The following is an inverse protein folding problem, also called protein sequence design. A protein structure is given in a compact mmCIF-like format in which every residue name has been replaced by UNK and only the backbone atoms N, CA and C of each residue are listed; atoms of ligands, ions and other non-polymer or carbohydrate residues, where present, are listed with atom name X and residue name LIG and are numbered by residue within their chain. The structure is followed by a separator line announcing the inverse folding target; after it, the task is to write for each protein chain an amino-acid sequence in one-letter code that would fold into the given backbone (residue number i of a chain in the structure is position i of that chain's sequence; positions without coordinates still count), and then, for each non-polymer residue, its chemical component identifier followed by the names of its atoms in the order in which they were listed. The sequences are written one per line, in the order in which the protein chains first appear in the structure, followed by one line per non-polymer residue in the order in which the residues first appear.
data_IF_778933336725
#
_entry.id   IF_778933336725
#
_cell.length_a   1.000
_cell.length_b   1.000
_cell.length_c   1.000
_cell.angle_alpha   90.00
_cell.angle_beta   90.00
_cell.angle_gamma   90.00
#
_symmetry.space_group_name_H-M   'P 1'
#
loop_
_entity.id
_entity.type
_entity.pdbx_description
1 polymer ?
#
# COMPACT_ATOMS: atom_id res chain seq x y z
N UNK A 1 -0.53 14.16 -10.66
CA UNK A 1 -0.44 14.56 -9.32
C UNK A 1 -0.53 13.64 -8.19
N UNK A 2 0.66 13.46 -7.46
CA UNK A 2 0.31 12.50 -6.63
C UNK A 2 -0.99 12.57 -5.67
N UNK A 3 -2.07 11.49 -5.51
CA UNK A 3 -2.94 11.78 -4.36
C UNK A 3 -2.75 11.04 -2.88
N UNK A 4 -1.95 11.68 -2.19
CA UNK A 4 -2.01 11.19 -0.93
C UNK A 4 -3.04 11.20 0.15
N UNK A 5 -3.61 9.65 0.11
CA UNK A 5 -4.92 8.95 0.57
C UNK A 5 -4.91 9.26 2.01
N UNK A 6 -4.02 8.75 2.70
CA UNK A 6 -3.98 8.46 4.11
C UNK A 6 -2.51 8.13 4.79
N UNK A 7 -2.28 8.92 5.84
CA UNK A 7 -0.69 8.96 6.51
C UNK A 7 -1.28 8.38 7.83
N UNK A 8 -0.10 8.02 8.00
CA UNK A 8 -0.50 6.57 9.04
C UNK A 8 1.19 7.16 10.06
N UNK A 9 0.47 7.14 11.03
CA UNK A 9 1.68 7.47 12.11
C UNK A 9 2.23 6.20 12.87
N UNK A 10 3.02 5.85 13.05
CA UNK A 10 3.84 4.46 13.96
C UNK A 10 3.08 3.73 13.72
N UNK A 11 3.67 2.97 12.67
CA UNK A 11 3.13 1.23 12.33
C UNK A 11 4.38 0.74 12.63
N UNK A 12 4.10 -0.30 13.15
CA UNK A 12 5.52 -1.41 13.22
C UNK A 12 5.40 -2.65 11.71
N UNK A 13 3.97 -2.51 11.18
CA UNK A 13 3.65 -3.53 10.64
C UNK A 13 2.63 -2.73 9.18
N UNK A 14 2.74 -3.29 8.00
CA UNK A 14 2.11 -2.50 7.35
C UNK A 14 1.62 -4.18 6.23
N UNK A 15 0.15 -4.57 6.03
CA UNK A 15 -0.19 -5.91 5.26
C UNK A 15 -1.42 -5.64 4.04
N UNK A 16 -1.47 -5.84 3.34
CA UNK A 16 -2.02 -5.98 1.73
C UNK A 16 -2.78 -6.98 2.23
N UNK A 17 -4.11 -6.99 2.37
CA UNK A 17 -5.44 -7.88 1.55
C UNK A 17 -6.31 -7.38 1.25
N UNK A 18 -5.82 -8.62 -0.20
CA UNK A 18 -6.60 -8.05 -1.24
C UNK A 18 -8.29 -8.50 -1.39
N UNK A 19 -9.14 -8.27 -2.12
CA UNK A 19 -10.69 -8.98 -2.04
C UNK A 19 -10.55 -10.11 -3.05
N UNK A 20 -11.26 -11.06 -2.45
CA UNK A 20 -11.15 -12.62 -3.02
C UNK A 20 -11.22 -12.66 -4.21
N UNK A 21 -10.77 -13.34 -4.99
CA UNK A 21 -10.42 -13.46 -6.56
C UNK A 21 -9.51 -12.41 -6.96
N UNK A 22 -8.98 -11.32 -6.44
CA UNK A 22 -8.22 -10.54 -6.99
C UNK A 22 -7.02 -10.94 -7.56
N UNK A 23 -6.36 -10.99 -8.52
CA UNK A 23 -4.77 -11.39 -8.75
C UNK A 23 -3.74 -10.37 -8.13
N UNK A 24 -3.10 -10.86 -7.09
CA UNK A 24 -2.10 -9.81 -6.59
C UNK A 24 -0.37 -9.21 -7.98
N UNK A 25 -0.83 -10.52 -8.98
CA UNK A 25 -0.33 -9.59 -9.81
C UNK A 25 -1.13 -8.40 -11.20
N UNK A 26 -2.14 -8.44 -10.84
CA UNK A 26 -2.80 -7.24 -11.24
C UNK A 26 -2.18 -5.83 -11.59
N UNK A 27 -2.06 -5.15 -12.66
CA UNK A 27 -0.92 -4.34 -13.31
C UNK A 27 -1.24 -2.91 -12.37
N UNK A 28 -2.61 -2.68 -11.99
CA UNK A 28 -2.97 -1.81 -11.16
C UNK A 28 -2.12 -1.43 -9.65
N UNK A 29 -2.23 -2.66 -8.87
CA UNK A 29 -1.39 -2.81 -7.68
C UNK A 29 0.32 -1.96 -7.96
N UNK A 30 0.94 -2.17 -8.78
CA UNK A 30 1.78 -1.68 -9.00
C UNK A 30 1.78 -0.03 -9.28
N UNK A 31 0.97 0.23 -9.44
CA UNK A 31 0.40 2.12 -9.56
C UNK A 31 0.08 2.63 -8.08
N UNK A 32 -0.08 1.90 -6.64
CA UNK A 32 -0.39 2.32 -5.52
C UNK A 32 1.21 2.17 -4.92
N UNK A 33 1.18 3.13 -4.06
CA UNK A 33 2.82 2.91 -3.51
C UNK A 33 2.60 3.27 -2.02
N UNK A 34 3.33 2.60 -1.00
CA UNK A 34 3.67 2.94 0.43
C UNK A 34 5.13 3.23 0.32
N UNK A 35 4.70 4.73 0.60
CA UNK A 35 6.14 5.53 1.25
C UNK A 35 6.37 5.85 2.16
N UNK A 36 7.05 5.93 2.92
CA UNK A 36 7.93 6.37 4.19
C UNK A 36 7.95 7.90 4.23
N UNK A 37 7.80 8.56 5.34
CA UNK A 37 7.62 9.63 5.59
C UNK A 37 8.62 10.90 4.79
N UNK A 38 9.91 9.80 5.25
CA UNK A 38 10.94 10.65 5.17
C UNK A 38 11.33 10.33 3.55
N UNK A 39 10.87 9.49 2.67
CA UNK A 39 10.75 9.42 1.62
C UNK A 39 12.36 8.30 1.28
N UNK A 40 12.53 7.65 1.84
CA UNK A 40 13.73 6.82 1.82
C UNK A 40 13.87 5.51 1.64
N UNK A 41 12.20 5.08 1.85
CA UNK A 41 11.56 3.81 1.67
C UNK A 41 10.16 3.81 0.75
N UNK A 42 10.21 2.85 -0.09
CA UNK A 42 9.06 2.29 -0.59
C UNK A 42 8.39 1.35 -1.34
N UNK A 43 7.08 1.08 -1.15
CA UNK A 43 6.96 -0.02 -1.78
C UNK A 43 5.57 -0.37 -2.52
N UNK A 44 5.46 -0.75 -3.42
CA UNK A 44 4.41 -1.24 -4.15
C UNK A 44 3.01 -2.25 -3.21
N UNK A 45 1.89 -1.77 -3.45
CA UNK A 45 0.89 -2.57 -2.66
C UNK A 45 1.23 -4.10 -3.41
N UNK A 46 1.03 -3.89 -5.15
CA UNK A 46 1.56 -5.94 -5.22
C UNK A 46 2.94 -6.33 -4.77
N UNK A 47 3.99 -5.36 -4.48
CA UNK A 47 5.05 -6.11 -3.45
C UNK A 47 4.48 -6.88 -1.92
N UNK A 48 3.95 -6.41 -1.34
CA UNK A 48 3.53 -6.58 -0.16
C UNK A 48 2.58 -7.77 -0.32
N UNK A 49 1.26 -7.43 -0.90
CA UNK A 49 0.55 -8.22 -1.39
C UNK A 49 1.03 -9.92 -1.69
N UNK A 50 1.95 -9.82 -2.44
CA UNK A 50 2.65 -11.17 -3.04
C UNK A 50 3.54 -11.40 -2.08
N UNK A 51 4.26 -10.93 -0.58
CA UNK A 51 4.80 -11.35 0.22
C UNK A 51 4.32 -12.43 1.01
N UNK A 52 4.86 -13.23 1.72
CA UNK A 52 4.50 -14.73 2.12
C UNK A 52 3.21 -14.53 3.07
N UNK A 53 3.39 -13.67 4.09
CA UNK A 53 2.10 -13.16 4.99
C UNK A 53 1.38 -11.89 4.40
N UNK A 54 1.79 -11.92 3.71
CA UNK A 54 0.84 -10.01 3.17
C UNK A 54 1.08 -9.08 3.95
N UNK A 55 2.02 -9.12 4.67
CA UNK A 55 2.53 -7.86 5.30
C UNK A 55 4.22 -7.49 5.29
N UNK A 56 4.64 -6.57 5.73
CA UNK A 56 6.32 -6.05 6.03
C UNK A 56 6.22 -5.52 6.80
N UNK A 57 7.66 -5.54 7.52
CA UNK A 57 7.99 -4.72 8.97
C UNK A 57 8.00 -3.01 8.18
N UNK A 58 7.43 -2.33 9.16
CA UNK A 58 7.71 -0.84 8.23
C UNK A 58 7.86 -0.05 9.71
N UNK A 59 9.29 0.30 10.35
CA UNK A 59 9.00 1.37 11.71
C UNK A 59 8.94 2.82 10.82
N UNK A 60 7.86 3.72 12.02
CA UNK A 60 7.87 4.97 11.31
C UNK A 60 6.77 5.22 10.91
N UNK A 61 6.18 6.47 10.07
CA UNK A 61 5.53 6.67 9.50
C UNK A 61 5.57 6.87 8.19
N UNK A 62 4.13 6.54 7.36
CA UNK A 62 3.97 5.97 6.62
C UNK A 62 2.97 6.51 5.41
N UNK A 63 2.71 6.86 3.82
CA UNK A 63 1.74 7.06 3.13
C UNK A 63 1.34 6.28 2.07
N UNK A 64 -0.03 5.66 2.06
CA UNK A 64 -0.30 5.74 0.58
C UNK A 64 -0.56 6.58 -0.67
N UNK A 65 0.40 6.71 -1.50
CA UNK A 65 0.13 7.06 -2.85
C UNK A 65 0.25 6.65 -3.94
N UNK A 66 -0.64 7.69 -4.91
CA UNK A 66 -0.98 7.29 -6.05
C UNK A 66 -0.89 8.08 -6.95
N UNK A 67 -0.66 8.07 -8.39
CA UNK A 67 -1.14 9.11 -9.63
C UNK A 67 -2.21 9.09 -9.83
N UNK A 68 -2.90 8.57 -9.41
CA UNK A 68 -4.54 8.63 -10.15
C UNK A 68 -5.28 8.60 -9.27
N UNK A 69 -6.61 9.51 -8.44
CA UNK A 69 -7.39 9.11 -7.57
C UNK A 69 -8.11 8.14 -7.79
N UNK A 70 -8.53 7.28 -9.09
CA UNK A 70 -9.34 6.48 -9.30
C UNK A 70 -8.77 5.02 -8.74
N UNK A 71 -7.35 4.86 -8.51
CA UNK A 71 -6.43 3.86 -8.53
C UNK A 71 -6.75 3.40 -6.87
N UNK A 72 -6.93 5.04 -5.60
CA UNK A 72 -7.40 4.75 -4.47
C UNK A 72 -8.91 4.25 -3.94
N UNK A 73 -9.91 5.06 -5.32
CA UNK A 73 -11.08 4.48 -4.98
C UNK A 73 -11.44 3.34 -5.21
N UNK A 74 -10.65 2.09 -5.93
CA UNK A 74 -10.55 0.62 -5.89
C UNK A 74 -10.17 0.49 -4.58
N UNK A 75 -9.11 0.96 -3.95
CA UNK A 75 -8.53 0.64 -2.49
C UNK A 75 -9.28 0.58 -1.92
N UNK A 76 -10.94 0.81 -1.01
CA UNK A 76 -11.57 0.16 -0.25
C UNK A 76 -11.61 -1.71 -0.39
N UNK A 77 -10.74 -2.18 -1.28
CA UNK A 77 -10.41 -3.61 -1.45
C UNK A 77 -9.06 -3.72 -0.65
N UNK A 78 -8.68 -2.96 0.18
CA UNK A 78 -7.01 -3.00 0.46
C UNK A 78 -7.22 -2.47 2.47
N UNK A 79 -7.60 -3.76 3.14
CA UNK A 79 -7.12 -3.31 4.67
C UNK A 79 -5.82 -3.16 5.15
N UNK A 80 -4.94 -1.88 5.09
CA UNK A 80 -4.22 -1.99 5.78
C UNK A 80 -4.45 -2.15 7.35
N UNK A 81 -3.35 -3.34 8.13
CA UNK A 81 -3.65 -3.36 9.34
C UNK A 81 -2.21 -2.86 9.81
N UNK A 82 -2.28 -2.23 10.98
CA UNK A 82 -1.05 -1.42 11.44
C UNK A 82 -1.00 -1.83 13.03
#
# INVERSE_FOLDING_TARGET
QLVNSQRFETSDYVCVFLEEGLDPFAPYLNKVRLESQDGTTGFTLASVARSPTHCMNVSGSWSVESNYASDVNCDKEIALIF
#
